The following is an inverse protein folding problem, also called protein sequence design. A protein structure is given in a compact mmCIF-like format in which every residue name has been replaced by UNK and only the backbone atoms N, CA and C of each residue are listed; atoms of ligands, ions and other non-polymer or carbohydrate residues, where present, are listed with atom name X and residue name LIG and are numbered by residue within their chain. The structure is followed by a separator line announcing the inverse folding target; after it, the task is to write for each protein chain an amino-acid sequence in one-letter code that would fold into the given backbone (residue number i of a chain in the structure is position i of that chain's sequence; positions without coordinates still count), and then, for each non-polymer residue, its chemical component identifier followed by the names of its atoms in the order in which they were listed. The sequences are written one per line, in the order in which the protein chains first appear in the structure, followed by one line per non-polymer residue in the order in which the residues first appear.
data_IF_354518582784
#
_entry.id   IF_354518582784
#
_cell.length_a   1.000
_cell.length_b   1.000
_cell.length_c   1.000
_cell.angle_alpha   90.00
_cell.angle_beta   90.00
_cell.angle_gamma   90.00
#
_symmetry.space_group_name_H-M   'P 1'
#
loop_
_entity.id
_entity.type
_entity.pdbx_description
1 polymer ?
#
# COMPACT_ATOMS: atom_id res chain seq x y z
N UNK A 1 6.09 -7.94 65.03
CA UNK A 1 5.81 -6.99 63.39
C UNK A 1 5.89 -8.43 62.21
N UNK A 2 4.13 -8.17 62.27
CA UNK A 2 3.81 -8.92 61.00
C UNK A 2 3.47 -7.78 59.37
N UNK A 3 4.47 -8.06 58.29
CA UNK A 3 4.14 -7.48 57.12
C UNK A 3 3.33 -8.08 56.95
N UNK A 4 2.39 -7.50 56.22
CA UNK A 4 0.94 -7.98 55.47
C UNK A 4 1.62 -7.06 53.94
N UNK A 5 1.89 -8.13 53.07
CA UNK A 5 2.26 -7.48 51.83
C UNK A 5 0.71 -8.11 50.90
N UNK A 6 0.08 -6.95 50.40
CA UNK A 6 -0.81 -6.41 49.39
C UNK A 6 -0.78 -6.90 48.31
N UNK A 7 -1.30 -8.46 47.81
CA UNK A 7 -1.08 -8.34 46.07
C UNK A 7 -2.21 -7.94 45.20
N UNK A 8 -1.50 -6.66 44.69
CA UNK A 8 -3.16 -6.06 43.67
C UNK A 8 -2.48 -6.67 42.74
N UNK A 9 -4.48 -7.55 42.77
CA UNK A 9 -4.30 -8.52 40.64
C UNK A 9 -4.68 -7.76 40.28
N UNK A 10 -4.28 -7.14 39.21
CA UNK A 10 -4.29 -6.27 37.84
C UNK A 10 -4.89 -7.03 37.34
N UNK A 11 -6.30 -7.03 37.33
CA UNK A 11 -7.17 -7.90 36.36
C UNK A 11 -6.95 -6.90 34.72
N UNK A 12 -6.34 -7.78 33.76
CA UNK A 12 -6.05 -7.59 32.46
C UNK A 12 -7.58 -7.81 31.53
N UNK A 13 -8.10 -6.75 31.37
CA UNK A 13 -9.20 -6.57 30.71
C UNK A 13 -9.02 -7.18 29.30
N UNK A 14 -8.84 -8.07 28.92
CA UNK A 14 -8.59 -8.45 27.41
C UNK A 14 -9.56 -7.50 26.53
N UNK A 15 -9.12 -7.06 25.81
CA UNK A 15 -10.25 -6.05 24.82
C UNK A 15 -10.79 -6.88 24.20
N UNK A 16 -12.18 -6.29 23.78
CA UNK A 16 -12.85 -7.08 23.21
C UNK A 16 -12.31 -7.43 21.87
N UNK A 17 -12.26 -8.64 20.97
CA UNK A 17 -11.68 -8.44 19.67
C UNK A 17 -12.59 -7.65 18.51
N UNK A 18 -12.16 -6.43 18.29
CA UNK A 18 -12.22 -5.40 17.26
C UNK A 18 -12.92 -5.77 15.86
N UNK A 19 -14.04 -6.03 15.61
CA UNK A 19 -14.46 -6.75 14.44
C UNK A 19 -13.93 -5.75 13.13
N UNK A 20 -12.78 -5.97 12.57
CA UNK A 20 -12.44 -5.69 11.57
C UNK A 20 -12.57 -6.19 9.89
N UNK A 21 -13.70 -5.52 8.79
CA UNK A 21 -13.83 -6.05 7.78
C UNK A 21 -13.11 -6.49 6.92
N UNK A 22 -13.83 -6.92 6.03
CA UNK A 22 -12.45 -7.47 4.87
C UNK A 22 -11.69 -6.52 4.19
N UNK A 23 -10.65 -6.69 3.92
CA UNK A 23 -10.55 -5.30 2.48
C UNK A 23 -11.44 -5.98 1.49
N UNK A 24 -11.71 -4.44 0.95
CA UNK A 24 -12.94 -4.26 -0.03
C UNK A 24 -11.71 -4.13 -1.27
N UNK A 25 -11.84 -4.67 -2.61
CA UNK A 25 -10.94 -4.53 -3.98
C UNK A 25 -11.82 -3.85 -4.92
N UNK A 26 -11.51 -2.73 -5.54
CA UNK A 26 -12.41 -2.56 -6.42
C UNK A 26 -11.07 -2.27 -8.16
N UNK A 27 -11.12 -2.90 -9.35
CA UNK A 27 -10.81 -2.72 -10.56
C UNK A 27 -11.32 -2.43 -11.75
N UNK A 28 -10.97 -1.54 -12.37
CA UNK A 28 -11.65 -1.27 -13.49
C UNK A 28 -10.65 -0.57 -14.34
N UNK A 29 -11.07 -0.64 -15.92
CA UNK A 29 -10.43 -0.24 -17.34
C UNK A 29 -11.29 0.56 -17.60
N UNK A 30 -10.61 2.10 -18.23
CA UNK A 30 -11.21 3.10 -18.95
C UNK A 30 -9.90 3.44 -20.24
N UNK A 31 -10.67 4.22 -20.94
CA UNK A 31 -9.79 5.08 -22.04
C UNK A 31 -10.03 6.53 -21.91
N UNK A 32 -8.55 7.17 -21.62
CA UNK A 32 -8.94 8.57 -21.56
C UNK A 32 -9.05 9.38 -22.78
N UNK A 33 -9.88 10.63 -22.72
CA UNK A 33 -9.81 10.96 -23.97
C UNK A 33 -8.61 11.66 -25.15
N UNK A 34 -7.37 11.17 -24.52
CA UNK A 34 -5.97 11.16 -25.15
C UNK A 34 -6.19 9.81 -26.03
N UNK A 35 -6.86 9.24 -25.59
CA UNK A 35 -6.71 7.48 -26.10
C UNK A 35 -6.24 6.95 -25.55
N UNK A 36 -5.55 6.63 -24.03
CA UNK A 36 -5.03 5.91 -23.50
C UNK A 36 -5.43 4.96 -22.73
N UNK A 37 -5.25 3.39 -23.06
CA UNK A 37 -5.86 2.72 -22.22
C UNK A 37 -5.65 2.47 -21.03
N UNK A 38 -6.20 2.80 -19.80
CA UNK A 38 -5.76 3.07 -18.71
C UNK A 38 -6.41 1.63 -17.57
N UNK A 39 -5.68 0.69 -17.15
CA UNK A 39 -6.19 -0.04 -15.72
C UNK A 39 -5.90 0.42 -14.38
N UNK A 40 -7.13 0.64 -13.16
CA UNK A 40 -6.59 0.67 -11.97
C UNK A 40 -7.63 0.10 -11.14
N UNK A 41 -6.88 -0.01 -9.88
CA UNK A 41 -7.33 -0.91 -9.20
C UNK A 41 -7.05 0.20 -7.37
N UNK A 42 -7.82 -0.06 -6.72
CA UNK A 42 -7.60 -0.02 -4.99
C UNK A 42 -8.14 -1.11 -4.27
N UNK A 43 -7.46 -0.86 -2.98
CA UNK A 43 -7.96 -1.45 -1.88
C UNK A 43 -7.86 -1.23 -0.49
N UNK A 44 -9.20 -1.17 -0.51
CA UNK A 44 -9.76 -0.24 0.91
C UNK A 44 -9.79 -1.34 2.34
N UNK A 45 -9.07 -1.19 3.54
CA UNK A 45 -8.87 -1.72 4.53
C UNK A 45 -9.31 -1.15 5.96
N UNK A 46 -9.12 -1.41 7.16
CA UNK A 46 -9.70 -0.92 8.49
C UNK A 46 -8.01 -1.14 8.94
N UNK A 47 -7.35 0.10 10.09
CA UNK A 47 -6.32 0.08 10.72
C UNK A 47 -7.08 -0.20 11.91
N UNK A 48 -5.60 -0.53 13.17
CA UNK A 48 -6.09 -1.18 14.43
C UNK A 48 -6.89 -0.13 15.11
N UNK A 49 -6.56 1.14 14.92
CA UNK A 49 -6.98 2.23 15.73
C UNK A 49 -8.25 2.82 15.07
N UNK A 50 -9.19 2.00 14.76
CA UNK A 50 -10.64 2.35 13.40
C UNK A 50 -9.97 2.97 12.46
N UNK A 51 -9.34 3.87 11.82
CA UNK A 51 -9.20 4.42 11.15
C UNK A 51 -9.40 3.37 9.46
N UNK A 52 -9.55 4.38 8.42
CA UNK A 52 -9.28 3.27 7.07
C UNK A 52 -8.46 3.98 6.40
N UNK A 53 -7.88 2.90 5.75
CA UNK A 53 -6.74 3.36 4.62
C UNK A 53 -7.09 2.78 3.29
N UNK A 54 -6.82 3.73 2.56
CA UNK A 54 -6.93 2.72 0.78
C UNK A 54 -5.89 2.86 0.24
N UNK A 55 -5.33 2.23 -0.65
CA UNK A 55 -4.03 1.82 -1.56
C UNK A 55 -5.00 1.65 -3.24
N UNK A 56 -4.46 2.64 -3.59
CA UNK A 56 -4.70 3.03 -5.00
C UNK A 56 -3.52 2.34 -6.04
N UNK A 57 -3.32 1.47 -7.17
CA UNK A 57 -2.55 1.75 -8.01
C UNK A 57 -3.49 2.22 -9.83
N UNK A 58 -2.31 3.07 -10.66
CA UNK A 58 -3.03 3.54 -11.70
C UNK A 58 -2.27 2.97 -12.89
N UNK A 59 -2.37 2.38 -13.84
CA UNK A 59 -1.17 2.35 -14.92
C UNK A 59 -1.78 2.57 -16.40
N UNK A 60 -1.36 2.78 -17.26
CA UNK A 60 -1.88 3.35 -18.90
C UNK A 60 -0.47 2.12 -19.65
N UNK A 61 -1.33 2.50 -20.98
CA UNK A 61 -0.24 1.62 -22.06
C UNK A 61 0.70 2.64 -22.83
N UNK A 62 1.26 3.77 -22.12
CA UNK A 62 2.30 4.45 -22.19
C UNK A 62 3.77 4.65 -21.43
N UNK A 63 3.36 3.22 -20.44
CA UNK A 63 3.79 3.20 -19.71
C UNK A 63 4.38 4.03 -18.73
N UNK A 64 3.01 4.81 -17.88
CA UNK A 64 3.03 5.42 -17.10
C UNK A 64 1.63 5.01 -15.50
N UNK A 65 1.83 6.17 -14.88
CA UNK A 65 0.78 5.77 -14.04
C UNK A 65 1.53 6.29 -12.70
N UNK A 66 0.19 6.55 -11.62
CA UNK A 66 0.28 6.68 -10.17
C UNK A 66 -0.16 5.76 -9.25
N UNK A 67 0.50 5.51 -7.83
CA UNK A 67 0.17 4.86 -7.01
C UNK A 67 -0.33 5.89 -5.62
N UNK A 68 -1.06 5.79 -5.18
CA UNK A 68 -1.74 6.77 -3.94
C UNK A 68 -2.20 6.02 -2.52
N UNK A 69 -1.30 6.39 -1.57
CA UNK A 69 -1.88 5.78 0.08
C UNK A 69 -2.92 7.16 0.42
N UNK A 70 -3.81 6.72 0.94
CA UNK A 70 -4.88 7.35 1.92
C UNK A 70 -5.05 6.81 3.09
N UNK A 71 -5.54 7.46 3.93
CA UNK A 71 -5.80 7.15 5.25
C UNK A 71 -6.98 8.33 5.83
N UNK A 72 -8.74 8.02 5.75
CA UNK A 72 -9.38 8.72 6.01
C UNK A 72 -10.19 9.50 5.03
N UNK A 73 -9.52 9.23 3.88
CA UNK A 73 -9.67 10.19 2.37
C UNK A 73 -8.39 11.65 2.36
N UNK A 74 -7.68 11.61 3.27
CA UNK A 74 -6.35 12.28 3.29
C UNK A 74 -5.34 11.00 2.56
N UNK A 75 -4.69 12.56 1.44
CA UNK A 75 -3.65 11.74 0.67
C UNK A 75 -2.18 11.68 1.90
N UNK A 76 -1.63 10.92 2.21
CA UNK A 76 -0.52 10.88 2.83
C UNK A 76 0.82 10.09 1.69
N UNK A 77 0.50 9.75 0.64
CA UNK A 77 1.68 9.54 -0.39
C UNK A 77 1.13 9.52 -1.51
N UNK A 78 1.91 10.04 -2.51
CA UNK A 78 1.72 10.08 -4.21
C UNK A 78 2.76 9.72 -4.94
N UNK A 79 3.12 8.95 -5.42
CA UNK A 79 3.69 8.20 -6.17
C UNK A 79 3.85 7.92 -7.95
N UNK A 80 4.28 8.55 -8.84
CA UNK A 80 4.20 8.56 -9.92
C UNK A 80 5.42 7.80 -10.80
N UNK A 81 5.17 7.20 -12.16
CA UNK A 81 6.02 6.42 -12.64
C UNK A 81 5.54 6.94 -14.47
N UNK A 82 7.03 7.25 -14.88
CA UNK A 82 7.10 6.89 -16.20
C UNK A 82 8.38 6.45 -16.90
N UNK A 83 8.57 5.51 -17.94
CA UNK A 83 9.75 4.79 -18.68
C UNK A 83 10.85 5.98 -18.77
N UNK A 84 10.62 7.45 -19.04
CA UNK A 84 11.17 8.20 -19.89
C UNK A 84 11.96 9.09 -18.75
N UNK A 85 11.06 9.53 -17.76
CA UNK A 85 11.65 10.35 -16.26
C UNK A 85 11.86 8.98 -15.02
N UNK A 86 11.26 8.45 -14.58
CA UNK A 86 11.40 7.22 -14.03
C UNK A 86 10.58 7.58 -12.53
N UNK A 87 11.03 7.43 -11.31
CA UNK A 87 10.36 7.26 -10.36
C UNK A 87 10.08 8.85 -9.70
N UNK A 88 9.11 9.52 -9.33
CA UNK A 88 8.76 11.07 -8.82
C UNK A 88 8.01 10.42 -7.35
N UNK A 89 8.03 10.93 -6.10
CA UNK A 89 7.21 10.61 -4.89
C UNK A 89 7.07 12.24 -4.43
N UNK A 90 6.07 12.42 -3.70
CA UNK A 90 5.88 13.39 -2.56
C UNK A 90 5.10 12.15 -1.34
N UNK A 91 5.30 12.58 -0.02
CA UNK A 91 4.35 12.40 1.08
C UNK A 91 3.94 13.59 1.71
N UNK A 92 3.04 13.42 2.41
CA UNK A 92 2.15 14.63 2.84
C UNK A 92 2.41 15.38 4.39
N UNK A 93 2.89 16.57 4.55
CA UNK A 93 4.00 17.26 5.37
C UNK A 93 2.40 17.30 6.98
N UNK A 94 1.20 16.78 6.48
CA UNK A 94 0.49 17.31 7.64
C UNK A 94 1.14 16.53 9.64
N UNK A 95 0.84 17.01 10.40
CA UNK A 95 1.52 15.97 11.53
C UNK A 95 0.54 15.00 11.26
N UNK A 96 1.80 14.19 11.41
CA UNK A 96 1.44 12.45 11.68
C UNK A 96 1.22 11.52 11.00
N UNK A 97 1.35 12.23 9.34
CA UNK A 97 0.86 11.74 8.32
C UNK A 97 2.26 10.63 8.35
N UNK A 98 3.45 10.74 8.33
CA UNK A 98 4.50 9.47 8.49
C UNK A 98 3.76 8.00 9.52
N UNK A 99 3.19 8.55 10.90
CA UNK A 99 3.14 7.26 12.04
C UNK A 99 1.72 6.76 10.83
N UNK A 100 0.93 7.60 10.18
CA UNK A 100 -0.32 6.91 9.69
C UNK A 100 0.28 6.15 8.54
N UNK A 101 1.16 6.60 7.74
CA UNK A 101 1.67 5.88 6.92
C UNK A 101 2.17 4.55 6.74
N UNK A 102 2.93 4.63 8.06
CA UNK A 102 3.59 3.28 8.52
C UNK A 102 2.67 2.74 8.73
N UNK A 103 1.80 2.64 9.84
CA UNK A 103 0.10 2.16 10.39
C UNK A 103 -0.01 1.29 9.10
N UNK A 104 -0.36 2.35 7.41
CA UNK A 104 -1.18 1.95 6.93
C UNK A 104 -0.03 0.38 6.03
N UNK A 105 1.02 0.79 6.04
CA UNK A 105 2.16 0.25 5.76
C UNK A 105 2.03 -1.64 5.94
N UNK A 106 2.00 -1.42 7.15
CA UNK A 106 1.97 -2.26 8.37
C UNK A 106 0.67 -3.22 7.98
N UNK A 107 -0.52 -2.80 7.60
CA UNK A 107 -1.88 -3.09 7.30
C UNK A 107 -1.54 -3.90 6.28
N UNK A 108 -1.14 -3.15 5.34
CA UNK A 108 -1.08 -3.43 4.04
C UNK A 108 -0.57 -4.82 3.60
N UNK A 109 0.62 -5.19 4.14
CA UNK A 109 1.62 -6.66 3.99
C UNK A 109 0.62 -7.67 4.22
N UNK A 110 -0.61 -7.64 4.38
CA UNK A 110 -1.42 -8.80 4.98
C UNK A 110 -2.67 -9.21 3.48
N UNK A 111 -3.56 -9.53 3.72
CA UNK A 111 -4.61 -9.95 2.78
C UNK A 111 -4.72 -9.00 2.23
N UNK A 112 -4.66 -7.18 2.18
CA UNK A 112 -5.09 -6.26 1.76
C UNK A 112 -4.16 -6.09 0.08
N UNK A 113 -2.44 -6.32 0.60
CA UNK A 113 -2.11 -5.95 -0.36
C UNK A 113 -1.96 -7.12 -1.57
N UNK A 114 -2.02 -8.43 -0.62
CA UNK A 114 -2.45 -9.76 -1.88
C UNK A 114 -3.87 -9.39 -2.79
N UNK A 115 -4.99 -8.96 -2.12
CA UNK A 115 -6.25 -8.60 -2.96
C UNK A 115 -5.87 -7.92 -3.70
N UNK A 116 -4.86 -6.40 -3.54
CA UNK A 116 -4.87 -5.53 -4.47
C UNK A 116 -4.14 -6.03 -5.52
N UNK A 117 -3.09 -6.81 -5.76
CA UNK A 117 -2.26 -7.39 -6.63
C UNK A 117 -3.12 -8.14 -7.54
N UNK A 118 -3.91 -9.04 -7.10
CA UNK A 118 -4.69 -10.00 -7.29
C UNK A 118 -5.47 -9.46 -8.42
N UNK A 119 -6.21 -8.40 -7.78
CA UNK A 119 -6.98 -7.64 -8.82
C UNK A 119 -6.85 -7.26 -10.07
N UNK A 120 -5.66 -6.55 -9.53
CA UNK A 120 -4.77 -5.35 -10.21
C UNK A 120 -4.60 -6.65 -11.58
N UNK A 121 -3.65 -7.54 -11.27
CA UNK A 121 -3.19 -8.01 -11.92
C UNK A 121 -3.84 -9.21 -13.03
N UNK A 122 -5.34 -9.37 -12.70
CA UNK A 122 -6.45 -9.88 -13.19
C UNK A 122 -6.10 -10.84 -13.39
N UNK A 123 -7.16 -12.30 -13.29
CA UNK A 123 -6.70 -13.82 -14.07
C UNK A 123 -6.72 -14.04 -15.30
N UNK A 124 -6.81 -13.27 -15.58
CA UNK A 124 -6.93 -13.68 -17.38
C UNK A 124 -5.34 -13.35 -18.21
N UNK A 125 -4.88 -14.59 -18.61
CA UNK A 125 -4.12 -15.11 -19.52
C UNK A 125 -3.91 -14.14 -20.63
N UNK A 126 -4.91 -13.65 -20.99
CA UNK A 126 -5.32 -12.67 -22.28
C UNK A 126 -4.58 -11.48 -22.19
N UNK A 127 -5.16 -10.67 -20.85
CA UNK A 127 -4.64 -9.57 -20.51
C UNK A 127 -3.19 -9.50 -19.35
N UNK A 128 -2.17 -10.70 -19.27
CA UNK A 128 -0.70 -10.73 -18.66
C UNK A 128 -0.38 -11.08 -20.43
N UNK A 129 -0.32 -11.56 -21.00
CA UNK A 129 0.33 -12.21 -22.12
C UNK A 129 0.22 -10.72 -23.06
N UNK A 130 -0.73 -10.02 -23.13
CA UNK A 130 -0.95 -8.75 -24.06
C UNK A 130 0.04 -7.56 -24.15
N UNK A 131 0.64 -7.18 -25.17
CA UNK A 131 1.18 -6.03 -25.21
C UNK A 131 0.75 -4.65 -24.21
N UNK A 132 -0.28 -4.55 -24.53
CA UNK A 132 -0.86 -3.62 -22.99
C UNK A 132 -0.86 -4.04 -22.03
N UNK A 133 -1.09 -5.56 -21.46
CA UNK A 133 -0.80 -5.97 -19.73
C UNK A 133 0.41 -5.97 -19.48
N UNK A 134 1.31 -5.82 -20.32
CA UNK A 134 2.63 -5.91 -20.14
C UNK A 134 3.20 -4.90 -19.64
N UNK A 135 2.34 -3.44 -20.65
CA UNK A 135 3.12 -2.53 -20.27
C UNK A 135 2.65 -1.70 -18.88
N UNK A 136 1.00 -2.09 -19.15
CA UNK A 136 0.55 -2.09 -17.55
C UNK A 136 0.86 -2.75 -16.30
N UNK A 137 1.45 -3.95 -16.69
CA UNK A 137 1.89 -4.53 -14.97
C UNK A 137 3.34 -3.93 -14.59
N UNK A 138 3.91 -3.80 -16.10
CA UNK A 138 5.61 -2.94 -15.90
C UNK A 138 5.16 -1.41 -15.14
N UNK A 139 4.49 -0.82 -15.51
CA UNK A 139 4.43 0.29 -14.84
C UNK A 139 3.70 -0.06 -13.25
N UNK A 140 2.80 -0.63 -13.27
CA UNK A 140 2.16 -1.01 -11.89
C UNK A 140 3.21 -1.80 -10.96
N UNK A 141 4.35 -2.21 -11.13
CA UNK A 141 5.53 -3.07 -10.61
C UNK A 141 6.14 -1.71 -9.65
N UNK A 142 6.95 -0.73 -10.71
CA UNK A 142 7.30 0.63 -10.36
C UNK A 142 6.62 1.32 -9.46
N UNK A 143 5.23 1.62 -10.02
CA UNK A 143 4.53 2.46 -8.89
C UNK A 143 4.43 1.72 -7.47
N UNK A 144 4.25 0.42 -7.53
CA UNK A 144 3.97 -0.25 -6.31
C UNK A 144 4.90 0.45 -5.57
N UNK A 145 6.02 -0.80 -5.87
CA UNK A 145 7.35 -0.11 -5.10
C UNK A 145 7.97 1.37 -4.63
N UNK A 146 7.60 2.37 -6.13
CA UNK A 146 7.54 3.38 -5.29
C UNK A 146 6.77 4.05 -4.07
N UNK A 147 5.24 3.85 -4.19
CA UNK A 147 4.26 4.13 -3.33
C UNK A 147 5.02 3.62 -2.06
N UNK A 148 5.14 2.24 -2.00
CA UNK A 148 5.27 1.60 -0.82
C UNK A 148 6.79 2.07 -0.17
N UNK A 149 7.79 2.43 -1.06
CA UNK A 149 8.92 3.23 0.02
C UNK A 149 9.13 4.68 -0.20
N UNK A 150 8.12 5.85 -0.45
CA UNK A 150 7.39 6.51 0.00
C UNK A 150 6.91 6.28 1.05
N UNK A 151 5.93 5.77 1.47
CA UNK A 151 5.11 5.53 2.57
C UNK A 151 5.95 4.59 3.96
N UNK A 152 6.84 3.74 3.35
CA UNK A 152 8.40 3.75 4.69
C UNK A 152 9.06 4.88 4.66
N UNK A 153 9.67 5.77 3.65
CA UNK A 153 10.05 7.37 3.82
C UNK A 153 9.48 7.79 4.72
N UNK A 154 8.24 8.42 4.76
CA UNK A 154 7.49 9.43 5.57
C UNK A 154 6.89 8.57 6.74
N UNK A 155 6.91 7.23 7.05
CA UNK A 155 7.48 6.63 8.58
C UNK A 155 8.61 7.06 9.14
N UNK A 156 9.55 6.46 8.65
CA UNK A 156 10.92 6.89 9.20
C UNK A 156 11.66 8.68 9.14
N UNK A 157 10.72 9.88 8.82
CA UNK A 157 11.00 10.73 8.86
C UNK A 157 10.75 11.22 10.11
N UNK A 158 9.08 10.26 10.60
CA UNK A 158 8.65 10.86 11.84
C UNK A 158 9.25 10.47 13.09
N UNK A 159 9.43 8.84 13.16
CA UNK A 159 9.83 8.14 13.79
C UNK A 159 11.06 7.49 14.36
N UNK A 160 12.16 8.49 13.61
CA UNK A 160 13.76 8.89 13.97
C UNK A 160 14.69 7.39 13.60
N UNK A 161 15.48 7.52 13.81
CA UNK A 161 16.13 6.24 13.66
C UNK A 161 15.86 4.71 13.82
N UNK A 162 15.24 4.76 14.89
CA UNK A 162 15.00 3.49 15.49
C UNK A 162 13.94 2.73 14.74
N UNK A 163 12.17 3.62 14.93
CA UNK A 163 11.58 3.46 13.76
C UNK A 163 11.73 3.37 12.50
N UNK A 164 12.81 4.19 11.89
CA UNK A 164 13.00 3.69 10.11
C UNK A 164 13.29 2.97 9.78
N UNK A 165 14.22 1.56 10.88
CA UNK A 165 14.84 0.54 10.47
C UNK A 165 13.73 -0.61 10.32
N UNK A 166 11.99 -0.58 10.61
CA UNK A 166 11.28 -0.89 11.39
C UNK A 166 10.56 -0.75 10.03
N UNK A 167 10.52 0.65 9.53
CA UNK A 167 9.49 0.92 8.59
C UNK A 167 9.86 0.60 6.92
N UNK A 168 11.52 0.91 7.43
CA UNK A 168 12.33 0.41 5.94
C UNK A 168 12.62 -1.11 5.69
N UNK A 169 12.33 -2.17 6.62
CA UNK A 169 12.29 -3.70 6.54
C UNK A 169 11.03 -3.67 5.96
N UNK A 170 9.62 -3.55 6.20
CA UNK A 170 8.34 -3.49 5.87
C UNK A 170 8.14 -3.32 4.97
N UNK A 171 8.82 -1.88 4.57
CA UNK A 171 8.53 -1.07 3.31
C UNK A 171 9.03 -2.31 2.25
N UNK A 172 10.45 -2.91 2.41
CA UNK A 172 11.67 -3.30 1.16
C UNK A 172 10.71 -4.85 1.10
N UNK A 173 10.23 -5.05 1.73
CA UNK A 173 9.75 -7.08 1.85
C UNK A 173 8.39 -6.63 1.18
N UNK A 174 7.42 -5.42 1.53
CA UNK A 174 6.16 -5.46 0.75
C UNK A 174 6.72 -4.84 -0.92
N UNK A 175 7.47 -3.92 -1.17
CA UNK A 175 7.98 -3.69 -2.16
C UNK A 175 8.40 -4.80 -2.83
N UNK A 176 9.17 -5.74 -2.88
CA UNK A 176 10.05 -6.88 -3.25
C UNK A 176 8.59 -8.01 -3.71
N UNK A 177 7.44 -8.31 -2.46
CA UNK A 177 6.82 -8.99 -2.90
C UNK A 177 5.26 -8.68 -4.03
N UNK A 178 5.38 -7.23 -4.15
CA UNK A 178 4.34 -6.91 -5.20
C UNK A 178 5.25 -6.23 -6.00
N UNK A 179 6.13 -6.50 -6.27
CA UNK A 179 6.87 -6.15 -7.18
C UNK A 179 6.91 -7.67 -8.45
N UNK A 180 7.55 -8.60 -7.63
CA UNK A 180 7.32 -10.03 -7.86
C UNK A 180 5.71 -10.55 -8.75
N UNK A 181 4.62 -10.03 -7.71
CA UNK A 181 3.33 -10.59 -8.22
C UNK A 181 3.50 -9.68 -9.69
N UNK A 182 3.70 -8.87 -9.95
CA UNK A 182 3.58 -7.70 -10.80
C UNK A 182 4.20 -7.62 -12.27
N UNK A 183 5.47 -8.62 -11.91
CA UNK A 183 6.43 -8.86 -13.42
C UNK A 183 6.32 -10.77 -13.45
N UNK A 184 5.04 -10.94 -13.16
CA UNK A 184 4.28 -13.01 -13.56
C UNK A 184 3.37 -12.51 -14.93
N UNK A 185 3.88 -11.91 -15.99
CA UNK A 185 3.68 -11.72 -16.99
C UNK A 185 3.96 -12.64 -18.23
N UNK A 186 3.54 -13.29 -19.54
CA UNK A 186 4.30 -14.04 -20.06
C UNK A 186 5.10 -12.99 -21.04
N UNK A 187 6.58 -13.77 -20.68
CA UNK A 187 7.14 -13.50 -21.99
C UNK A 187 7.57 -13.94 -23.29
#
# INVERSE_FOLDING_TARGET
MFTHAVFSLALFASPSPTYRPPPLTVVDEYTTQDGQRTRWASVTYGLPDGQTAEFILVADDSNSGDGYLYVNGEALVHATWDDANGVSSWTSSVPGAGALAGAALTALEGEAGTALLDAFTGDSQVFKCSAWGKKVLRAGKYIWGAAVMGSAAACCVETGMVGCGLCGAAGWALAEAGSEALENYCD
#
